data_IF_197819058780
#
_entry.id   IF_197819058780
#
_cell.length_a   1.000
_cell.length_b   1.000
_cell.length_c   1.000
_cell.angle_alpha   90.00
_cell.angle_beta   90.00
_cell.angle_gamma   90.00
#
_symmetry.space_group_name_H-M   'P 1'
#
loop_
_entity.id
_entity.type
_entity.pdbx_description
1 polymer ?
#
# COMPACT_ATOMS: atom_id res chain seq x y z
N UNK A 1 4.89 -5.69 -14.61
CA UNK A 1 5.55 -6.94 -13.40
C UNK A 1 4.20 -7.00 -12.44
N UNK A 2 3.53 -7.87 -12.04
CA UNK A 2 2.79 -8.30 -10.91
C UNK A 2 3.36 -9.71 -10.17
N UNK A 3 3.57 -8.68 -8.88
CA UNK A 3 4.33 -9.86 -7.91
C UNK A 3 3.71 -9.61 -6.43
N UNK A 4 3.54 -10.56 -5.63
CA UNK A 4 4.08 -10.49 -4.27
C UNK A 4 4.81 -11.31 -3.52
N UNK A 5 6.16 -10.18 -3.43
CA UNK A 5 7.50 -10.99 -3.08
C UNK A 5 7.69 -11.28 -2.02
N UNK A 6 8.74 -12.61 -1.26
CA UNK A 6 8.63 -12.44 -0.21
C UNK A 6 9.05 -11.43 0.74
N UNK A 7 8.57 -11.60 1.83
CA UNK A 7 8.37 -10.25 3.07
C UNK A 7 9.65 -10.08 4.22
N UNK A 8 10.59 -11.28 4.22
CA UNK A 8 11.71 -11.63 5.00
C UNK A 8 12.64 -10.78 4.38
N UNK A 9 13.90 -10.08 4.84
CA UNK A 9 15.09 -9.74 4.88
C UNK A 9 14.56 -8.19 4.45
N UNK A 10 15.49 -7.70 3.43
CA UNK A 10 15.66 -6.90 2.64
C UNK A 10 15.12 -7.17 1.15
N UNK A 11 13.99 -7.94 0.58
CA UNK A 11 13.25 -8.31 -0.31
C UNK A 11 12.27 -7.48 -1.10
N UNK A 12 11.94 -6.67 -0.13
CA UNK A 12 10.86 -5.83 -0.20
C UNK A 12 10.86 -4.22 -0.70
N UNK A 13 12.35 -4.31 -0.27
CA UNK A 13 13.26 -3.31 -0.71
C UNK A 13 13.65 -2.80 -2.18
N UNK A 14 14.59 -4.04 -2.33
CA UNK A 14 15.04 -4.72 -3.39
C UNK A 14 14.31 -4.65 -4.70
N UNK A 15 12.90 -5.22 -4.58
CA UNK A 15 11.85 -5.71 -5.10
C UNK A 15 11.44 -3.78 -5.55
N UNK A 16 10.84 -3.30 -4.59
CA UNK A 16 10.77 -1.49 -4.74
C UNK A 16 11.61 -1.01 -5.78
N UNK A 17 13.39 -1.24 -5.15
CA UNK A 17 13.99 -0.54 -5.93
C UNK A 17 13.92 -0.71 -8.03
N UNK A 18 14.10 -2.29 -7.82
CA UNK A 18 14.32 -2.35 -8.93
C UNK A 18 12.88 -2.13 -9.59
N UNK A 19 11.81 -2.05 -8.91
CA UNK A 19 10.18 -1.40 -9.86
C UNK A 19 10.27 0.16 -10.14
N UNK A 20 10.94 0.53 -9.31
CA UNK A 20 11.24 2.35 -9.39
C UNK A 20 12.50 2.69 -10.64
N UNK A 21 13.18 2.08 -10.44
CA UNK A 21 14.64 1.65 -11.67
C UNK A 21 13.88 1.75 -13.12
N UNK A 22 13.35 0.14 -13.19
CA UNK A 22 12.69 -0.10 -14.60
C UNK A 22 11.68 0.77 -14.83
N UNK A 23 11.30 1.93 -14.71
CA UNK A 23 10.11 2.61 -15.52
C UNK A 23 8.96 2.03 -16.13
N UNK A 24 9.24 0.70 -16.43
CA UNK A 24 7.88 0.21 -16.73
C UNK A 24 6.78 -0.17 -15.68
N UNK A 25 5.47 -0.66 -16.29
CA UNK A 25 4.39 -0.57 -15.32
C UNK A 25 4.50 -1.87 -14.70
N UNK A 26 4.53 -1.71 -13.08
CA UNK A 26 4.63 -2.75 -12.26
C UNK A 26 3.27 -2.45 -11.09
N UNK A 27 2.99 -3.51 -10.34
CA UNK A 27 1.91 -3.55 -9.17
C UNK A 27 2.50 -4.58 -8.00
N UNK A 28 3.40 -3.85 -7.28
CA UNK A 28 3.77 -4.98 -5.75
C UNK A 28 2.49 -4.78 -4.55
N UNK A 29 2.37 -6.46 -4.42
CA UNK A 29 1.16 -6.66 -3.35
C UNK A 29 2.65 -6.50 -1.79
N UNK A 30 2.54 -5.41 -0.97
CA UNK A 30 3.40 -5.23 0.28
C UNK A 30 2.18 -5.37 1.35
N UNK A 31 3.26 -5.29 2.63
CA UNK A 31 2.65 -5.01 4.09
C UNK A 31 2.23 -3.53 4.12
N UNK A 32 1.28 -2.82 4.53
CA UNK A 32 0.64 -1.71 4.47
C UNK A 32 1.90 -0.89 4.94
N UNK A 33 2.62 -1.23 6.46
CA UNK A 33 3.88 -0.72 7.05
C UNK A 33 4.71 0.11 6.08
N UNK A 34 4.89 -0.99 4.97
CA UNK A 34 6.29 -0.52 3.80
C UNK A 34 6.14 1.06 3.44
N UNK A 35 4.89 1.45 3.66
CA UNK A 35 4.61 3.06 2.97
C UNK A 35 5.02 4.28 4.01
N UNK A 36 5.42 3.31 5.39
CA UNK A 36 5.30 4.11 6.78
C UNK A 36 6.74 4.41 7.08
N UNK A 37 7.72 3.28 6.23
CA UNK A 37 9.18 3.02 6.94
C UNK A 37 10.10 4.47 5.81
N UNK A 38 10.81 4.59 6.37
CA UNK A 38 11.72 5.63 5.87
C UNK A 38 12.59 5.53 4.67
N UNK A 39 12.80 4.12 4.35
CA UNK A 39 13.37 3.71 3.46
C UNK A 39 12.65 3.72 2.16
N UNK A 40 11.37 3.72 2.17
CA UNK A 40 10.37 4.14 0.89
C UNK A 40 10.55 5.59 0.42
N UNK A 41 10.63 6.49 1.65
CA UNK A 41 10.74 7.66 1.09
C UNK A 41 12.26 8.24 0.43
N UNK A 42 12.99 7.40 1.10
CA UNK A 42 14.41 7.07 0.51
C UNK A 42 14.56 6.45 -0.82
N UNK A 43 13.55 5.35 -0.83
CA UNK A 43 13.95 5.26 -2.64
C UNK A 43 13.64 6.05 -3.56
N UNK A 44 12.20 6.57 -3.02
CA UNK A 44 11.32 7.43 -4.10
C UNK A 44 12.69 8.48 -4.38
N UNK A 45 13.45 9.27 -3.71
CA UNK A 45 14.19 10.03 -4.16
C UNK A 45 15.39 9.55 -4.03
N UNK A 46 15.67 8.86 -4.40
CA UNK A 46 17.44 8.30 -4.68
C UNK A 46 17.22 7.49 -6.06
N UNK A 47 16.29 7.10 -6.22
CA UNK A 47 15.60 6.59 -8.05
C UNK A 47 15.23 7.99 -8.50
N UNK A 48 15.49 9.05 -7.91
CA UNK A 48 15.18 10.31 -8.93
C UNK A 48 13.26 10.20 -9.71
N UNK A 49 12.95 9.52 -8.72
CA UNK A 49 11.33 9.18 -9.45
C UNK A 49 10.51 10.69 -9.23
N UNK A 50 10.02 11.34 -11.10
CA UNK A 50 9.24 12.14 -10.46
C UNK A 50 7.86 12.23 -9.54
N UNK A 51 7.11 13.41 -9.23
CA UNK A 51 6.55 13.23 -8.58
C UNK A 51 5.16 12.47 -9.21
N UNK A 52 4.47 13.04 -10.38
CA UNK A 52 3.73 12.54 -11.65
C UNK A 52 3.94 10.97 -11.66
N UNK A 53 5.16 10.44 -11.38
CA UNK A 53 5.50 9.06 -11.90
C UNK A 53 5.48 8.12 -10.31
N UNK A 54 5.13 8.90 -9.15
CA UNK A 54 5.21 8.29 -7.60
C UNK A 54 3.97 7.82 -7.85
N UNK A 55 4.47 5.89 -7.20
CA UNK A 55 3.76 4.92 -7.51
C UNK A 55 2.34 5.34 -6.44
N UNK A 56 0.89 5.04 -6.78
CA UNK A 56 0.23 5.56 -6.06
C UNK A 56 -0.46 3.81 -5.05
N UNK A 57 -0.94 3.75 -4.37
CA UNK A 57 -1.89 2.53 -3.54
C UNK A 57 -3.10 2.55 -3.45
N UNK A 58 -3.47 1.00 -3.87
CA UNK A 58 -4.74 0.65 -3.76
C UNK A 58 -5.10 -0.36 -2.48
N UNK A 59 -5.86 0.27 -1.95
CA UNK A 59 -6.29 -0.54 -0.53
C UNK A 59 -7.83 -1.18 -0.77
N UNK A 60 -7.84 -2.82 -0.82
CA UNK A 60 -8.81 -3.51 -0.89
C UNK A 60 -9.65 -3.60 0.48
N UNK A 61 -10.64 -2.80 0.48
CA UNK A 61 -11.43 -3.17 1.64
C UNK A 61 -11.67 -4.34 2.63
N UNK A 62 -11.66 -5.77 2.03
CA UNK A 62 -11.72 -6.92 2.96
C UNK A 62 -10.05 -7.38 2.78
N UNK A 63 -9.59 -7.78 4.02
CA UNK A 63 -7.85 -8.05 4.10
C UNK A 63 -8.26 -9.27 3.09
N UNK A 64 -6.86 -9.22 2.85
CA UNK A 64 -6.05 -10.69 2.35
C UNK A 64 -5.72 -11.81 3.42
N UNK A 65 -6.85 -13.04 3.25
CA UNK A 65 -6.29 -14.34 3.47
C UNK A 65 -5.01 -14.60 2.80
N UNK A 66 -3.87 -15.60 3.28
CA UNK A 66 -2.67 -16.09 3.11
C UNK A 66 -2.73 -17.07 3.38
N UNK A 67 -2.90 -18.28 2.14
CA UNK A 67 -2.52 -19.43 2.41
C UNK A 67 -0.76 -19.85 2.92
N UNK A 68 -0.94 -20.57 3.54
CA UNK A 68 0.55 -21.01 4.36
C UNK A 68 0.73 -22.35 3.91
N UNK A 69 1.70 -22.84 3.71
CA UNK A 69 2.31 -24.57 3.58
C UNK A 69 2.35 -24.84 5.37
N UNK A 70 1.17 -26.14 5.46
CA UNK A 70 1.52 -26.98 6.71
C UNK A 70 1.84 -26.41 7.83
N UNK A 71 0.73 -25.33 8.57
CA UNK A 71 0.68 -25.15 9.88
C UNK A 71 2.05 -24.19 10.43
N UNK A 72 2.70 -23.53 9.62
CA UNK A 72 3.64 -23.01 10.12
C UNK A 72 3.29 -21.41 9.70
N UNK A 73 1.74 -21.01 9.69
CA UNK A 73 1.28 -19.63 9.47
C UNK A 73 0.29 -18.97 10.44
N UNK A 74 -0.40 -17.48 10.71
CA UNK A 74 -1.28 -17.29 11.09
C UNK A 74 -2.16 -17.35 10.48
N UNK A 75 -3.32 -17.49 11.80
CA UNK A 75 -4.94 -17.81 10.33
C UNK A 75 -5.55 -16.51 9.82
N UNK A 76 -4.80 -15.54 10.22
CA UNK A 76 -5.01 -13.91 9.63
C UNK A 76 -3.56 -13.70 9.71
N UNK A 77 -3.72 -12.69 8.87
CA UNK A 77 -1.91 -12.15 8.06
C UNK A 77 -1.87 -10.70 9.59
N UNK A 78 -0.93 -10.98 10.43
CA UNK A 78 -0.60 -9.97 11.15
C UNK A 78 -0.60 -8.27 11.00
N UNK A 79 -1.18 -8.05 9.42
CA UNK A 79 -0.84 -6.93 8.61
C UNK A 79 -1.87 -6.59 7.23
N UNK A 80 -2.26 -5.38 6.96
CA UNK A 80 -3.02 -5.14 5.91
C UNK A 80 -2.05 -5.56 4.88
N UNK A 81 -2.39 -5.76 3.69
CA UNK A 81 -1.70 -5.89 2.74
C UNK A 81 -2.44 -5.32 1.75
N UNK A 82 -1.57 -3.86 0.85
CA UNK A 82 -1.83 -3.03 -0.48
C UNK A 82 -1.36 -3.18 -1.27
N UNK A 83 -1.76 -3.01 -2.75
CA UNK A 83 -1.04 -2.84 -3.99
C UNK A 83 -0.30 -1.14 -3.81
N UNK A 84 1.14 -1.82 -4.42
CA UNK A 84 2.00 -0.39 -4.95
C UNK A 84 1.95 -0.38 -5.92
N UNK A 85 1.57 0.51 -7.12
CA UNK A 85 0.93 0.41 -8.12
C UNK A 85 2.34 1.56 -9.23
N UNK A 86 2.93 1.29 -9.61
CA UNK A 86 3.71 2.59 -10.49
C UNK A 86 3.47 2.07 -12.20
N UNK A 87 2.67 3.01 -12.71
CA UNK A 87 3.04 3.13 -14.40
C UNK A 87 4.07 3.69 -15.58
N UNK A 88 5.00 3.92 -14.54
CA UNK A 88 6.13 4.90 -15.32
C UNK A 88 4.97 6.60 -15.69
N UNK A 89 5.63 7.10 -17.15
CA UNK A 89 4.76 8.22 -17.12
C UNK A 89 2.98 8.16 -17.41
N UNK A 90 2.43 6.96 -16.98
CA UNK A 90 0.78 6.66 -16.99
C UNK A 90 0.69 7.03 -16.00
N UNK A 91 1.53 7.10 -14.84
CA UNK A 91 0.67 6.82 -13.43
C UNK A 91 -0.05 7.89 -13.14
N UNK A 92 -0.22 9.31 -13.62
CA UNK A 92 -1.14 10.26 -12.88
C UNK A 92 -2.25 9.77 -13.50
N UNK A 93 -2.59 9.65 -15.10
CA UNK A 93 -3.40 9.24 -16.01
C UNK A 93 -4.31 8.79 -15.77
N UNK A 94 -3.82 7.01 -14.98
CA UNK A 94 -4.55 5.96 -14.82
C UNK A 94 -4.86 6.19 -13.26
N UNK A 95 -4.72 6.91 -12.91
CA UNK A 95 -4.91 7.58 -11.30
C UNK A 95 -6.07 8.26 -11.22
N UNK A 96 -5.75 9.18 -12.04
CA UNK A 96 -6.83 10.34 -11.75
C UNK A 96 -8.13 9.54 -12.55
N UNK A 97 -7.70 8.53 -13.91
CA UNK A 97 -9.29 8.13 -14.40
C UNK A 97 -9.65 6.84 -13.21
N UNK A 98 -8.99 6.34 -12.62
CA UNK A 98 -9.51 5.24 -11.47
C UNK A 98 -10.36 6.18 -10.47
N UNK A 99 -9.73 6.79 -9.58
CA UNK A 99 -10.28 7.93 -9.06
C UNK A 99 -11.87 8.37 -9.30
N UNK A 100 -12.06 9.07 -10.81
CA UNK A 100 -13.44 9.44 -11.41
C UNK A 100 -14.35 8.73 -11.29
N UNK A 101 -13.91 7.25 -11.90
CA UNK A 101 -14.79 6.00 -11.92
C UNK A 101 -15.00 5.89 -10.69
N UNK A 102 -13.99 5.53 -9.76
CA UNK A 102 -14.19 5.22 -8.38
C UNK A 102 -15.65 6.86 -7.52
N UNK A 103 -15.17 7.63 -7.95
CA UNK A 103 -16.66 9.18 -7.30
C UNK A 103 -17.46 8.65 -7.94
N UNK A 104 -17.68 8.39 -9.44
CA UNK A 104 -18.74 7.91 -10.26
C UNK A 104 -19.63 6.62 -9.84
N UNK A 105 -19.33 5.97 -9.56
CA UNK A 105 -19.47 4.57 -8.95
C UNK A 105 -20.69 4.46 -7.74
N UNK A 106 -20.18 5.55 -6.72
CA UNK A 106 -20.43 5.94 -5.58
C UNK A 106 -21.82 6.78 -5.54
N UNK A 107 -21.50 7.40 -6.63
CA UNK A 107 -23.23 8.05 -7.46
C UNK A 107 -24.27 7.26 -8.02
N UNK A 108 -24.53 5.72 -7.76
CA UNK A 108 -25.13 5.20 -8.36
C UNK A 108 -26.03 6.22 -8.39
N UNK A 109 -27.24 6.15 -9.86
CA UNK A 109 -27.89 7.16 -9.74
C UNK A 109 -29.38 6.03 -9.00
N UNK A 110 -29.96 6.14 -7.63
CA UNK A 110 -31.42 6.44 -7.17
C UNK A 110 -32.22 5.89 -8.91
N UNK A 111 -32.76 5.49 -9.03
CA UNK A 111 -33.27 5.23 -10.00
C UNK A 111 -35.22 5.94 -9.94
N UNK A 112 -34.68 7.05 -10.68
CA UNK A 112 -35.66 8.24 -10.27
C UNK A 112 -35.81 9.31 -11.53
N UNK A 113 -36.36 8.85 -12.15
CA UNK A 113 -37.12 10.09 -13.35
C UNK A 113 -35.92 11.07 -14.01
N UNK A 114 -35.70 10.68 -15.36
CA UNK A 114 -34.91 11.78 -15.81
C UNK A 114 -35.21 13.33 -15.98
N UNK A 115 -34.50 13.96 -16.00
CA UNK A 115 -34.47 15.11 -16.70
C UNK A 115 -33.32 15.51 -18.00
N UNK A 116 -33.85 16.39 -18.58
CA UNK A 116 -32.40 16.25 -20.09
C UNK A 116 -31.24 16.95 -19.91
N UNK A 117 -30.48 16.50 -20.49
CA UNK A 117 -29.19 17.41 -20.69
C UNK A 117 -29.32 18.67 -20.93
N UNK A 118 -28.63 19.97 -20.59
CA UNK A 118 -28.03 20.97 -21.48
C UNK A 118 -27.19 21.16 -21.18
N UNK A 119 -26.01 21.30 -22.90
CA UNK A 119 -24.82 21.23 -23.14
C UNK A 119 -24.65 23.00 -22.73
N UNK A 120 -23.43 23.42 -22.32
CA UNK A 120 -23.11 24.59 -21.73
C UNK A 120 -21.86 24.68 -22.34
N UNK A 121 -21.15 25.00 -23.34
CA UNK A 121 -19.86 25.25 -23.52
C UNK A 121 -19.28 26.90 -22.69
N UNK A 122 -18.16 26.51 -22.41
CA UNK A 122 -17.40 27.49 -21.84
C UNK A 122 -16.24 27.37 -21.76
N UNK A 123 -15.11 28.09 -22.70
CA UNK A 123 -13.54 28.09 -22.62
C UNK A 123 -13.24 29.41 -22.20
N UNK A 124 -11.96 29.10 -21.30
CA UNK A 124 -11.28 30.50 -20.96
C UNK A 124 -9.87 29.68 -20.50
N UNK A 125 -8.76 29.97 -20.98
CA UNK A 125 -7.19 30.03 -21.41
C UNK A 125 -6.77 30.68 -20.08
N UNK A 126 -5.76 30.24 -19.18
CA UNK A 126 -4.94 31.18 -18.32
C UNK A 126 -3.93 30.73 -18.55
N UNK A 127 -2.93 31.57 -18.27
CA UNK A 127 -1.95 32.07 -19.09
C UNK A 127 -1.21 31.73 -17.41
N UNK A 128 0.33 30.73 -17.78
CA UNK A 128 1.63 30.83 -16.84
C UNK A 128 2.58 31.74 -16.84
N UNK A 129 3.19 32.31 -16.33
CA UNK A 129 4.43 33.29 -16.33
C UNK A 129 5.52 32.05 -15.70
N UNK A 130 6.59 31.81 -16.49
CA UNK A 130 8.02 31.98 -15.88
C UNK A 130 8.66 32.01 -14.55
N UNK A 131 9.69 31.22 -15.09
CA UNK A 131 11.02 31.28 -14.36
C UNK A 131 11.54 31.34 -12.86
N UNK A 132 12.27 30.55 -12.24
CA UNK A 132 13.57 30.03 -12.42
C UNK A 132 14.44 30.27 -11.63
N UNK A 133 14.97 29.41 -10.61
CA UNK A 133 15.88 29.74 -9.62
C UNK A 133 16.72 28.48 -9.43
N UNK A 134 17.63 28.78 -9.54
CA UNK A 134 18.88 27.48 -9.44
C UNK A 134 19.66 27.61 -8.16
N UNK A 135 19.57 25.77 -7.96
CA UNK A 135 20.06 25.68 -6.93
C UNK A 135 21.76 25.35 -6.74
N UNK A 136 22.84 25.76 -5.50
CA UNK A 136 24.04 25.27 -5.79
C UNK A 136 24.38 23.92 -5.08
N UNK A 137 25.30 23.44 -5.07
CA UNK A 137 26.41 22.86 -4.35
C UNK A 137 25.77 21.28 -3.67
N UNK A 138 26.55 20.22 -4.10
CA UNK A 138 26.55 18.69 -3.97
C UNK A 138 28.02 18.45 -2.91
N UNK A 139 28.07 18.73 -2.03
CA UNK A 139 29.12 17.88 -1.06
C UNK A 139 29.18 16.47 -0.84
N UNK A 140 30.17 15.95 -1.84
CA UNK A 140 30.19 14.21 -1.37
C UNK A 140 31.02 13.81 0.12
N UNK A 141 30.47 12.93 0.41
CA UNK A 141 30.97 12.14 1.40
C UNK A 141 31.15 10.15 1.24
N UNK A 142 32.01 9.92 0.37
CA UNK A 142 32.30 8.30 0.27
C UNK A 142 32.68 7.86 1.40
N UNK A 143 31.98 6.66 2.04
CA UNK A 143 32.45 5.91 2.98
C UNK A 143 32.14 4.14 2.69
N UNK A 144 33.58 3.81 3.07
CA UNK A 144 34.15 2.46 2.65
C UNK A 144 33.06 1.48 3.53
N UNK A 145 33.34 0.21 3.38
CA UNK A 145 33.48 -1.09 3.84
C UNK A 145 31.88 -1.50 4.48
N UNK A 146 32.26 -3.03 4.47
CA UNK A 146 32.54 -4.20 4.45
C UNK A 146 32.34 -5.51 4.12
N UNK A 147 32.91 -6.30 3.55
CA UNK A 147 32.71 -7.88 3.05
C UNK A 147 31.88 -8.65 4.16
N UNK A 148 31.47 -9.54 3.79
CA UNK A 148 31.09 -10.62 4.72
C UNK A 148 29.84 -11.27 4.17
N UNK A 149 30.15 -12.85 3.50
CA UNK A 149 30.21 -13.85 3.12
C UNK A 149 30.06 -14.64 4.26
N UNK A 150 29.69 -16.50 3.70
CA UNK A 150 28.69 -16.91 3.42
C UNK A 150 27.91 -17.83 4.41
N UNK A 151 26.87 -18.45 3.62
CA UNK A 151 26.59 -19.84 3.42
C UNK A 151 25.54 -19.99 3.15
N UNK A 152 25.50 -21.17 2.07
CA UNK A 152 24.23 -21.75 1.59
C UNK A 152 23.51 -23.04 2.42
N UNK A 153 22.49 -23.40 1.77
CA UNK A 153 21.98 -24.20 1.34
C UNK A 153 20.56 -24.67 1.61
N UNK A 154 19.56 -24.95 0.60
CA UNK A 154 17.80 -25.40 0.91
C UNK A 154 17.45 -25.50 -0.63
N UNK A 155 17.94 -26.33 -1.26
CA UNK A 155 16.92 -25.95 -2.56
C UNK A 155 15.73 -27.46 -2.29
N UNK A 156 14.49 -26.72 -1.88
CA UNK A 156 13.33 -27.77 -2.11
C UNK A 156 12.52 -27.60 -3.37
N UNK A 157 12.49 -28.43 -4.21
CA UNK A 157 11.35 -28.37 -5.44
C UNK A 157 10.19 -28.62 -4.73
N UNK A 158 9.28 -28.06 -4.67
CA UNK A 158 7.31 -27.94 -4.55
C UNK A 158 6.74 -27.48 -5.81
N UNK A 159 7.01 -28.44 -6.87
CA UNK A 159 6.22 -28.15 -7.64
C UNK A 159 4.21 -28.28 -7.54
N UNK A 160 3.72 -27.02 -6.59
CA UNK A 160 2.25 -26.93 -6.44
C UNK A 160 1.89 -26.14 -7.88
N UNK A 161 1.07 -26.86 -8.67
CA UNK A 161 0.35 -26.30 -9.49
C UNK A 161 -1.39 -26.19 -8.79
N UNK A 162 -1.13 -24.86 -8.74
CA UNK A 162 -2.57 -23.78 -8.55
C UNK A 162 -3.59 -23.48 -9.66
N UNK A 163 -4.64 -24.54 -10.22
CA UNK A 163 -4.99 -24.40 -11.23
C UNK A 163 -6.17 -22.79 -10.38
N UNK A 164 -5.97 -21.87 -10.69
CA UNK A 164 -6.99 -20.84 -10.27
C UNK A 164 -8.26 -21.26 -10.96
N UNK A 165 -9.03 -21.98 -11.11
CA UNK A 165 -10.31 -21.71 -11.46
C UNK A 165 -11.24 -20.49 -11.29
N UNK A 166 -10.90 -19.48 -12.51
CA UNK A 166 -11.82 -18.13 -12.60
C UNK A 166 -13.26 -18.74 -12.64
N UNK A 167 -13.52 -18.64 -11.16
CA UNK A 167 -15.47 -18.62 -11.51
C UNK A 167 -15.96 -17.33 -11.90
N UNK A 168 -17.05 -17.50 -12.48
CA UNK A 168 -17.81 -16.29 -13.36
C UNK A 168 -18.44 -15.55 -12.15
N UNK A 169 -17.61 -14.95 -11.42
CA UNK A 169 -18.46 -14.02 -10.25
C UNK A 169 -19.08 -13.12 -11.31
N UNK A 170 -19.94 -12.99 -10.90
CA UNK A 170 -21.18 -11.25 -11.44
C UNK A 170 -20.60 -10.29 -11.04
N UNK A 171 -20.15 -9.36 -11.87
CA UNK A 171 -19.43 -7.65 -11.79
C UNK A 171 -19.54 -7.39 -9.95
N UNK A 172 -18.67 -8.57 -9.03
CA UNK A 172 -18.51 -7.76 -7.71
C UNK A 172 -17.61 -6.65 -7.60
N UNK A 173 -18.65 -5.42 -7.37
CA UNK A 173 -17.72 -4.27 -7.05
C UNK A 173 -16.80 -4.51 -6.15
N UNK A 174 -15.60 -4.39 -6.54
CA UNK A 174 -14.40 -4.24 -6.22
C UNK A 174 -14.27 -3.02 -5.31
N UNK A 175 -14.54 -3.41 -4.10
CA UNK A 175 -14.69 -2.11 -3.54
C UNK A 175 -13.15 -2.04 -2.16
N UNK A 176 -12.32 -0.62 -3.58
CA UNK A 176 -10.83 -0.35 -3.18
C UNK A 176 -11.11 1.28 -2.98
N UNK A 177 -9.97 1.28 -2.18
CA UNK A 177 -9.99 2.56 -1.74
C UNK A 177 -8.40 3.33 -2.43
N UNK A 178 -8.90 4.12 -3.20
CA UNK A 178 -6.86 4.53 -3.75
C UNK A 178 -6.42 5.86 -2.42
N UNK A 179 -5.10 6.05 -2.78
CA UNK A 179 -4.22 6.92 -1.75
C UNK A 179 -3.59 7.07 -2.33
N UNK A 180 -2.53 8.68 -2.35
CA UNK A 180 -1.71 8.93 -2.99
C UNK A 180 0.27 9.00 -1.86
N UNK A 181 -0.52 9.32 -0.27
CA UNK A 181 -0.06 9.51 0.81
C UNK A 181 -0.41 8.25 2.20
N UNK A 182 0.84 8.03 2.89
CA UNK A 182 0.89 7.84 4.17
C UNK A 182 -0.68 8.26 4.68
N UNK A 183 -0.88 9.84 4.71
CA UNK A 183 -2.02 10.83 5.10
C UNK A 183 -3.53 9.89 5.10
N UNK A 184 -3.06 10.16 3.26
CA UNK A 184 -4.12 9.43 2.99
C UNK A 184 -4.97 7.72 3.27
N UNK A 185 -3.69 6.64 3.44
CA UNK A 185 -3.79 5.47 3.78
C UNK A 185 -4.31 5.37 5.04
N UNK A 186 -3.96 6.86 5.75
CA UNK A 186 -4.21 6.42 7.12
C UNK A 186 -5.95 6.70 7.34
N UNK A 187 -6.47 7.65 6.55
CA UNK A 187 -7.80 7.99 6.55
C UNK A 187 -9.06 7.16 6.13
N UNK A 188 -8.04 6.41 5.20
CA UNK A 188 -9.05 5.10 4.55
C UNK A 188 -8.71 3.85 5.53
N UNK A 189 -7.88 4.14 6.69
CA UNK A 189 -8.08 2.93 7.93
C UNK A 189 -7.20 1.68 7.05
N UNK A 190 -6.53 2.03 6.30
CA UNK A 190 -5.38 1.40 5.83
C UNK A 190 -4.24 0.92 6.15
N UNK A 191 -3.87 2.37 7.30
CA UNK A 191 -2.72 2.26 8.06
C UNK A 191 -2.88 2.25 9.52
N UNK A 192 -2.82 1.82 10.57
CA UNK A 192 -3.14 1.71 11.97
C UNK A 192 -2.42 2.84 12.47
N UNK A 193 -3.23 4.25 12.41
CA UNK A 193 -3.64 5.25 13.51
C UNK A 193 -3.26 5.23 14.84
N UNK A 194 -3.22 4.50 15.50
CA UNK A 194 -2.75 4.31 16.97
C UNK A 194 -1.08 3.55 16.33
N UNK A 195 -0.28 4.31 17.98
CA UNK A 195 0.89 3.59 18.47
C UNK A 195 0.56 2.61 19.00
N UNK A 196 1.14 1.40 18.26
CA UNK A 196 1.21 0.31 18.64
C UNK A 196 1.85 0.56 20.38
N UNK A 197 1.36 -0.25 21.28
CA UNK A 197 1.75 -0.37 22.97
C UNK A 197 3.12 -1.57 22.53
N UNK A 198 4.14 -1.22 23.61
CA UNK A 198 4.68 -1.72 23.58
C UNK A 198 4.89 -3.49 24.53
N UNK A 199 5.77 -4.36 24.72
CA UNK A 199 5.33 -5.26 25.14
C UNK A 199 4.98 -5.04 26.40
N UNK A 200 5.22 -4.22 27.19
CA UNK A 200 5.73 -4.03 28.60
C UNK A 200 3.80 -3.25 29.07
N UNK A 201 3.54 -2.53 28.39
CA UNK A 201 2.50 -2.02 28.45
C UNK A 201 1.05 -2.63 28.00
N UNK A 202 0.99 -3.74 27.04
CA UNK A 202 0.31 -4.53 26.58
C UNK A 202 0.26 -5.40 27.95
N UNK A 203 1.05 -5.96 28.54
CA UNK A 203 1.14 -6.93 29.37
C UNK A 203 0.92 -6.17 30.87
N UNK A 204 1.03 -5.17 31.56
CA UNK A 204 0.52 -3.75 32.17
C UNK A 204 -1.15 -3.80 31.76
N UNK A 205 -1.78 -3.36 30.66
CA UNK A 205 -2.84 -3.64 30.92
C UNK A 205 -3.67 -4.98 30.25
N UNK A 206 -3.09 -5.83 29.87
CA UNK A 206 -3.80 -6.85 30.74
C UNK A 206 -3.48 -7.56 31.99
N UNK A 207 -2.63 -7.11 33.02
CA UNK A 207 -2.57 -7.52 34.55
C UNK A 207 -3.80 -6.42 34.44
N UNK A 208 -4.00 -5.29 34.49
CA UNK A 208 -5.32 -4.12 35.01
C UNK A 208 -6.61 -4.71 34.81
N UNK A 209 -6.99 -5.21 33.70
CA UNK A 209 -7.78 -6.19 33.05
C UNK A 209 -8.12 -6.85 33.88
N UNK A 210 -7.32 -7.90 34.11
CA UNK A 210 -7.55 -9.47 35.20
C UNK A 210 -8.19 -8.96 36.58
N UNK A 211 -7.19 -7.60 36.97
CA UNK A 211 -8.08 -7.38 38.53
C UNK A 211 -9.46 -6.51 39.04
N UNK A 212 -9.30 -5.61 37.54
CA UNK A 212 -10.38 -5.41 37.46
C UNK A 212 -11.67 -6.29 37.16
N UNK A 213 -11.41 -7.57 36.83
CA UNK A 213 -12.69 -8.41 36.77
C UNK A 213 -12.73 -9.12 37.66
N UNK A 214 -11.77 -9.60 38.70
CA UNK A 214 -11.92 -9.48 39.96
C UNK A 214 -12.97 -8.93 41.06
N UNK A 215 -12.41 -7.68 40.89
CA UNK A 215 -12.85 -7.14 41.45
C UNK A 215 -14.50 -6.84 41.73
N UNK A 216 -15.03 -6.95 40.32
CA UNK A 216 -16.57 -6.40 39.29
C UNK A 216 -17.53 -7.92 40.02
N UNK A 217 -16.79 -8.83 40.67
CA UNK A 217 -17.87 -10.24 40.67
C UNK A 217 -18.22 -10.82 42.00
N UNK A 218 -17.14 -9.98 43.06
CA UNK A 218 -17.65 -10.00 44.66
C UNK A 218 -19.20 -9.00 44.82
N UNK A 219 -19.59 -8.02 44.15
CA UNK A 219 -20.71 -7.52 44.98
C UNK A 219 -22.50 -8.26 44.22
N UNK A 220 -22.07 -9.02 43.61
CA UNK A 220 -23.60 -10.00 43.45
C UNK A 220 -24.48 -11.12 44.19
N UNK A 221 -24.13 -10.93 45.87
CA UNK A 221 -24.54 -12.14 46.44
C UNK A 221 -25.46 -11.65 47.31
#
# INVERSE_FOLDING_TARGET
>A
MVTNPPYSGDHKERALEICLRSQRPWALLLPNYVATKAYFSELLTATATPASQRPFFLTPRVRYSYDHPEGTGHAESPFFSIWYVGLGPLTEAVYGACRTRLAGAGAAPEAGAGVAASAGAGDKASKQPGSGKQLPGSDGKQGAGAAGGPKARGAGEGAGSSSAAASAAGAASWDVSLARSVDALKQAGAVPTARRLNPKQRLRLKQQRQQQGQAGGKGKS
#
